data_IF_761835610469
#
_entry.id   IF_761835610469
#
_cell.length_a   1.000
_cell.length_b   1.000
_cell.length_c   1.000
_cell.angle_alpha   90.00
_cell.angle_beta   90.00
_cell.angle_gamma   90.00
#
_symmetry.space_group_name_H-M   'P 1'
#
loop_
_entity.id
_entity.type
_entity.pdbx_description
1 polymer ?
#
# COMPACT_ATOMS: atom_id res chain seq x y z
N UNK A 1 -5.62 15.22 21.62
CA UNK A 1 -4.10 14.83 21.39
C UNK A 1 -3.82 14.11 22.34
N UNK A 2 -3.14 12.81 21.86
CA UNK A 2 -2.76 11.48 23.03
C UNK A 2 -1.68 11.27 22.86
N UNK A 3 -0.66 11.65 23.31
CA UNK A 3 0.83 11.85 23.33
C UNK A 3 1.86 10.93 24.14
N UNK A 4 1.16 9.38 23.72
CA UNK A 4 1.95 8.58 24.36
C UNK A 4 1.91 7.10 23.08
N UNK A 5 3.03 7.86 22.28
CA UNK A 5 3.62 6.78 21.23
C UNK A 5 5.52 6.75 21.18
N UNK A 6 5.39 5.52 22.07
CA UNK A 6 6.98 4.77 21.89
C UNK A 6 7.33 4.96 20.51
N UNK A 7 8.00 6.12 20.34
CA UNK A 7 8.60 6.03 18.98
C UNK A 7 9.75 4.94 18.37
N UNK A 8 9.85 4.44 19.43
CA UNK A 8 11.34 2.98 19.35
C UNK A 8 10.20 1.99 19.08
N UNK A 9 9.52 1.62 18.93
CA UNK A 9 8.39 0.86 18.12
C UNK A 9 7.75 0.78 16.87
N UNK A 10 8.11 -0.52 16.08
CA UNK A 10 7.55 -0.23 14.50
C UNK A 10 8.35 0.13 13.66
N UNK A 11 8.12 0.04 12.16
CA UNK A 11 8.67 0.34 10.87
C UNK A 11 8.34 1.89 10.45
N UNK A 12 9.39 2.49 9.89
CA UNK A 12 9.13 3.55 9.21
C UNK A 12 9.51 3.06 7.70
N UNK A 13 8.23 3.46 6.43
CA UNK A 13 8.36 3.23 5.48
C UNK A 13 9.44 4.25 4.84
N UNK A 14 10.98 3.96 4.11
CA UNK A 14 11.22 4.47 3.19
C UNK A 14 10.36 5.22 1.96
N UNK A 15 10.29 5.91 1.43
CA UNK A 15 9.54 6.60 0.46
C UNK A 15 10.03 7.72 -0.54
N UNK A 16 9.64 7.59 -1.75
CA UNK A 16 9.91 8.44 -2.84
C UNK A 16 9.53 8.58 -3.86
N UNK A 17 9.38 10.07 -4.25
CA UNK A 17 8.69 10.63 -5.78
C UNK A 17 8.96 9.99 -6.60
N UNK A 18 8.17 9.64 -7.54
CA UNK A 18 8.60 9.25 -9.38
C UNK A 18 7.83 10.04 -9.73
N UNK A 19 8.39 10.83 -10.75
CA UNK A 19 7.44 11.65 -11.56
C UNK A 19 7.52 10.91 -13.18
N UNK A 20 6.76 11.17 -13.37
CA UNK A 20 6.30 10.58 -14.80
C UNK A 20 5.39 11.64 -15.86
N UNK A 21 6.26 12.14 -16.17
CA UNK A 21 6.33 13.62 -17.35
C UNK A 21 4.91 13.45 -18.07
N UNK A 22 4.95 12.18 -19.05
CA UNK A 22 3.75 11.44 -20.18
C UNK A 22 2.43 11.07 -19.27
N UNK A 23 2.24 11.23 -17.72
CA UNK A 23 0.93 11.26 -17.98
C UNK A 23 0.13 12.30 -17.34
N UNK A 24 -1.01 12.54 -17.81
CA UNK A 24 -1.85 13.65 -17.84
C UNK A 24 -2.71 14.23 -16.54
N UNK A 25 -2.94 12.97 -15.75
CA UNK A 25 -3.69 13.19 -14.62
C UNK A 25 -2.75 13.18 -13.22
N UNK A 26 -1.75 12.14 -13.16
CA UNK A 26 -1.18 11.99 -11.85
C UNK A 26 0.73 12.29 -12.07
N UNK A 27 1.26 13.65 -12.54
CA UNK A 27 2.32 13.32 -12.59
C UNK A 27 3.76 13.37 -11.88
N UNK A 28 3.30 12.72 -10.28
CA UNK A 28 4.03 12.25 -9.21
C UNK A 28 3.18 11.17 -8.99
N UNK A 29 4.28 10.02 -8.49
CA UNK A 29 3.50 8.85 -7.10
C UNK A 29 4.13 9.14 -6.33
N UNK A 30 3.88 8.80 -5.15
CA UNK A 30 5.04 8.21 -3.91
C UNK A 30 4.69 6.85 -4.27
N UNK A 31 6.41 6.21 -3.92
CA UNK A 31 6.42 5.30 -3.97
C UNK A 31 6.94 4.51 -2.55
N UNK A 32 6.63 3.87 -1.88
CA UNK A 32 6.81 3.11 -0.50
C UNK A 32 7.35 2.03 -0.80
N UNK A 33 9.12 1.79 -0.40
CA UNK A 33 9.58 0.61 -0.29
C UNK A 33 9.38 -0.29 0.94
N UNK A 34 8.94 -1.18 1.31
CA UNK A 34 8.69 -2.07 2.10
C UNK A 34 9.89 -2.98 1.86
N UNK A 35 10.66 -3.29 1.07
CA UNK A 35 11.75 -4.12 0.80
C UNK A 35 13.10 -3.66 1.78
N UNK A 36 13.19 -2.19 1.98
CA UNK A 36 14.42 -1.41 2.25
C UNK A 36 14.72 -1.79 3.53
N UNK A 37 15.69 -2.33 3.47
CA UNK A 37 16.39 -2.79 5.18
C UNK A 37 17.85 -1.89 5.47
N UNK A 38 17.90 -1.25 6.97
CA UNK A 38 19.03 -1.49 7.69
C UNK A 38 20.20 -1.87 7.58
N UNK A 39 21.22 -1.57 7.56
CA UNK A 39 22.66 -2.07 7.41
C UNK A 39 22.45 -3.77 9.00
N UNK A 40 22.40 -4.72 8.46
CA UNK A 40 22.17 -5.75 9.33
C UNK A 40 20.90 -6.08 9.73
N UNK A 41 20.00 -5.15 9.14
CA UNK A 41 18.22 -5.35 9.94
C UNK A 41 17.59 -6.01 8.66
N UNK A 42 16.28 -6.59 9.13
CA UNK A 42 15.28 -6.91 8.27
C UNK A 42 14.41 -6.17 7.62
N UNK A 43 14.06 -6.18 6.14
CA UNK A 43 12.52 -4.98 5.72
C UNK A 43 11.83 -5.41 6.54
N UNK A 44 10.73 -4.72 6.16
CA UNK A 44 9.22 -4.72 6.63
C UNK A 44 8.36 -6.17 5.55
N UNK A 45 8.80 -6.07 4.14
CA UNK A 45 8.36 -7.18 4.39
C UNK A 45 9.26 -8.78 4.06
N UNK A 46 10.69 -8.89 4.71
CA UNK A 46 11.48 -10.31 5.11
C UNK A 46 10.31 -10.57 6.59
N UNK A 47 9.61 -9.77 7.35
CA UNK A 47 9.38 -10.12 8.30
C UNK A 47 7.59 -10.20 8.42
N UNK A 48 6.91 -10.29 6.54
CA UNK A 48 5.29 -9.97 6.61
C UNK A 48 5.32 -11.62 5.87
N UNK A 49 4.81 -12.58 6.13
CA UNK A 49 3.75 -13.62 5.46
C UNK A 49 3.13 -13.03 4.44
N UNK A 50 3.55 -13.55 3.07
CA UNK A 50 2.38 -13.11 1.72
C UNK A 50 1.26 -13.93 1.77
N UNK A 51 1.50 -15.12 2.44
CA UNK A 51 -0.04 -15.90 2.65
C UNK A 51 0.18 -16.87 1.31
N UNK A 52 -0.80 -17.69 1.11
CA UNK A 52 -1.29 -18.04 0.15
C UNK A 52 -1.68 -17.45 -1.35
N UNK A 53 -1.22 -17.85 -2.51
CA UNK A 53 -1.69 -17.19 -3.89
C UNK A 53 -3.47 -17.51 -4.31
N UNK A 54 -4.16 -16.13 -3.60
CA UNK A 54 -5.62 -16.37 -4.03
C UNK A 54 -6.24 -15.89 -5.25
N UNK A 55 -5.48 -15.49 -5.99
CA UNK A 55 -5.35 -14.82 -7.51
C UNK A 55 -6.02 -15.84 -8.43
N UNK A 56 -7.22 -15.38 -9.14
CA UNK A 56 -7.40 -16.90 -10.36
C UNK A 56 -6.14 -16.88 -11.14
N UNK A 57 -6.02 -18.04 -11.90
CA UNK A 57 -5.71 -18.72 -12.69
C UNK A 57 -5.53 -17.76 -14.06
N UNK A 58 -4.32 -16.79 -14.32
CA UNK A 58 -4.82 -16.27 -15.44
C UNK A 58 -4.86 -16.65 -16.82
N UNK A 59 -4.64 -17.67 -17.22
CA UNK A 59 -4.99 -18.41 -18.34
C UNK A 59 -6.55 -18.71 -18.38
N UNK A 60 -6.86 -18.99 -17.07
CA UNK A 60 -8.41 -19.56 -17.14
C UNK A 60 -9.18 -18.41 -17.29
N UNK A 61 -8.59 -17.25 -16.66
CA UNK A 61 -9.40 -15.54 -16.99
C UNK A 61 -9.46 -15.73 -18.31
N UNK A 62 -7.98 -15.33 -19.11
CA UNK A 62 -8.12 -15.17 -20.85
C UNK A 62 -8.99 -16.13 -21.98
N UNK A 63 -8.95 -17.60 -21.11
CA UNK A 63 -9.70 -18.50 -22.27
C UNK A 63 -11.19 -18.04 -21.63
N UNK A 64 -11.45 -17.76 -20.40
CA UNK A 64 -13.25 -17.62 -20.20
C UNK A 64 -13.75 -16.46 -21.08
N UNK A 65 -13.05 -15.95 -21.02
CA UNK A 65 -12.93 -14.18 -21.68
C UNK A 65 -12.99 -14.54 -23.27
N UNK A 66 -12.67 -15.12 -24.15
CA UNK A 66 -12.87 -15.50 -25.41
C UNK A 66 -13.84 -16.69 -25.79
N UNK A 67 -14.58 -17.27 -24.30
CA UNK A 67 -15.63 -18.38 -24.75
C UNK A 67 -16.76 -17.58 -25.25
N UNK A 68 -16.97 -16.02 -24.85
CA UNK A 68 -18.68 -15.36 -24.90
C UNK A 68 -17.77 -14.00 -25.95
N UNK A 69 -18.94 -13.61 -27.02
CA UNK A 69 -19.09 -12.67 -28.05
C UNK A 69 -18.86 -11.42 -26.99
N UNK A 70 -19.17 -11.19 -26.12
CA UNK A 70 -19.08 -9.70 -25.06
C UNK A 70 -18.17 -10.45 -23.50
N UNK A 71 -17.59 -9.61 -23.33
CA UNK A 71 -16.79 -9.34 -22.09
C UNK A 71 -16.72 -7.95 -21.39
N UNK A 72 -17.25 -8.33 -19.91
CA UNK A 72 -17.15 -7.05 -19.23
C UNK A 72 -16.01 -6.42 -18.62
N UNK A 73 -15.30 -5.61 -19.06
CA UNK A 73 -14.01 -5.18 -17.84
C UNK A 73 -13.81 -3.64 -17.09
N UNK A 74 -13.81 -4.25 -16.05
CA UNK A 74 -13.58 -2.61 -15.37
C UNK A 74 -12.19 -2.61 -14.36
N UNK A 75 -11.56 -1.42 -14.28
CA UNK A 75 -10.39 -1.38 -13.25
C UNK A 75 -11.18 -0.91 -11.80
N UNK A 76 -10.50 -1.28 -10.92
CA UNK A 76 -11.08 -0.96 -9.36
C UNK A 76 -9.92 0.11 -8.93
N UNK A 77 -10.59 1.31 -9.19
CA UNK A 77 -9.55 2.50 -8.98
C UNK A 77 -9.33 2.35 -7.33
N UNK A 78 -7.73 2.67 -6.69
CA UNK A 78 -7.47 2.29 -5.29
C UNK A 78 -7.85 1.33 -4.47
N UNK A 79 -8.03 -0.09 -5.25
CA UNK A 79 -8.64 -0.98 -4.12
C UNK A 79 -8.53 -1.67 -3.17
N UNK A 80 -6.49 -1.50 -2.84
CA UNK A 80 -5.88 -1.99 -1.97
C UNK A 80 -6.23 -1.21 -0.62
N UNK A 81 -6.74 0.50 -0.87
CA UNK A 81 -7.24 1.18 0.19
C UNK A 81 -9.00 1.16 0.34
N UNK A 82 -9.36 0.13 -0.41
CA UNK A 82 -10.68 -0.36 0.55
C UNK A 82 -10.43 -1.34 1.57
N UNK A 83 -8.77 -2.24 1.39
CA UNK A 83 -8.74 -3.09 2.91
C UNK A 83 -8.62 -2.25 4.25
N UNK A 84 -8.85 -2.47 5.26
CA UNK A 84 -8.57 -1.84 6.60
C UNK A 84 -7.45 -2.28 7.28
N UNK A 85 -6.44 -1.90 8.08
CA UNK A 85 -5.44 -2.72 8.92
C UNK A 85 -5.84 -2.25 10.64
N UNK A 86 -5.82 -3.22 11.32
CA UNK A 86 -6.01 -3.49 12.48
C UNK A 86 -5.13 -2.43 13.12
N UNK A 87 -5.53 -1.88 14.13
CA UNK A 87 -4.72 -0.80 14.89
C UNK A 87 -3.35 -0.88 15.49
N UNK A 88 -3.21 -2.37 15.75
CA UNK A 88 -1.92 -2.59 16.40
C UNK A 88 -0.85 -2.79 15.28
N UNK A 89 -1.17 -3.34 13.96
CA UNK A 89 -0.43 -3.12 13.03
C UNK A 89 0.08 -2.30 12.32
N UNK A 90 -0.75 -0.80 12.47
CA UNK A 90 -0.45 0.66 11.88
C UNK A 90 0.51 1.04 12.16
N UNK A 91 1.66 0.50 13.37
CA UNK A 91 2.69 1.50 13.73
C UNK A 91 3.95 0.62 12.69
N UNK A 92 3.92 -0.37 12.24
CA UNK A 92 4.47 -0.70 11.18
C UNK A 92 4.80 -0.43 9.89
N UNK A 93 3.74 0.38 9.56
CA UNK A 93 3.15 1.52 8.31
C UNK A 93 3.41 2.55 8.84
N UNK A 94 4.25 3.23 9.39
CA UNK A 94 4.37 4.90 9.54
C UNK A 94 5.36 4.77 8.18
N UNK A 95 5.40 6.95 7.89
CA UNK A 95 6.28 7.22 6.64
C UNK A 95 6.44 8.67 7.33
N UNK A 96 7.66 9.22 7.34
CA UNK A 96 8.00 10.75 7.28
C UNK A 96 7.16 11.62 6.39
N UNK A 97 6.41 12.74 6.47
CA UNK A 97 5.90 13.90 5.37
C UNK A 97 6.63 14.80 5.78
N UNK A 98 6.77 15.88 5.25
CA UNK A 98 7.34 17.29 5.43
C UNK A 98 5.88 18.19 5.17
N UNK A 99 5.93 19.28 6.49
CA UNK A 99 5.09 19.96 6.18
C UNK A 99 4.99 21.18 5.70
N UNK A 100 4.30 21.38 4.51
CA UNK A 100 4.69 22.64 3.74
C UNK A 100 3.79 23.89 4.92
N UNK A 101 4.78 24.55 5.32
CA UNK A 101 4.59 25.61 6.11
C UNK A 101 4.98 27.14 5.26
N UNK A 102 3.97 27.63 4.69
CA UNK A 102 4.56 28.43 3.78
C UNK A 102 4.92 28.25 2.36
N UNK A 103 5.43 29.17 0.91
CA UNK A 103 5.28 28.47 0.00
C UNK A 103 7.23 28.06 -0.78
N UNK A 104 8.13 28.24 0.56
CA UNK A 104 9.47 27.69 0.25
C UNK A 104 9.37 26.42 1.12
N UNK A 105 9.70 25.27 0.51
CA UNK A 105 10.18 24.25 1.51
C UNK A 105 11.81 24.35 1.83
N UNK A 106 11.48 24.82 3.45
CA UNK A 106 12.72 24.90 4.15
C UNK A 106 13.35 23.91 5.23
N UNK A 107 13.80 22.84 4.44
CA UNK A 107 14.31 22.11 5.18
C UNK A 107 15.40 22.20 7.02
N UNK A 108 15.72 23.85 6.92
CA UNK A 108 15.87 23.39 8.45
C UNK A 108 15.03 23.86 9.25
N UNK A 109 13.41 24.16 9.12
CA UNK A 109 12.27 24.31 10.11
C UNK A 109 12.01 23.17 10.57
N UNK A 110 12.47 22.19 10.43
CA UNK A 110 12.51 20.46 11.40
C UNK A 110 10.86 20.61 11.25
N UNK A 111 10.20 20.84 10.15
CA UNK A 111 8.44 20.68 10.15
C UNK A 111 8.37 19.14 9.51
N UNK A 112 8.93 17.63 10.02
CA UNK A 112 8.62 16.65 9.38
C UNK A 112 7.62 16.25 10.88
N UNK A 113 6.46 15.64 9.99
CA UNK A 113 5.08 14.64 10.82
C UNK A 113 5.70 13.18 10.59
N UNK A 114 5.16 12.87 11.57
CA UNK A 114 4.99 11.13 11.35
C UNK A 114 3.90 10.91 10.81
N UNK A 115 2.69 10.25 9.92
CA UNK A 115 2.25 9.54 9.50
C UNK A 115 2.02 8.40 9.51
N UNK A 116 0.81 7.91 9.70
CA UNK A 116 0.54 6.24 9.49
C UNK A 116 -0.23 5.72 8.61
N UNK A 117 -0.22 4.82 7.73
CA UNK A 117 -1.52 4.18 6.85
C UNK A 117 -2.28 3.74 7.79
N UNK A 118 -3.71 3.55 7.26
CA UNK A 118 -4.84 3.24 7.94
C UNK A 118 -5.68 2.12 7.28
N UNK A 119 -5.03 1.78 5.47
CA UNK A 119 -5.41 0.84 4.55
C UNK A 119 -4.12 0.45 4.19
N UNK A 120 -4.28 -0.90 3.46
CA UNK A 120 -3.65 -1.27 3.06
C UNK A 120 -2.58 -1.00 1.59
N UNK A 121 -1.08 -0.92 1.91
CA UNK A 121 -0.25 -0.10 1.03
C UNK A 121 0.25 -0.93 -0.42
N UNK A 122 0.60 -0.41 -1.51
CA UNK A 122 1.05 -0.74 -2.21
C UNK A 122 2.64 -1.26 -2.14
N UNK A 123 3.27 -2.08 -2.02
CA UNK A 123 4.91 -2.40 -1.78
C UNK A 123 5.26 -3.44 -0.68
N UNK A 124 3.91 -3.70 -0.12
CA UNK A 124 3.98 -5.09 1.06
C UNK A 124 3.52 -6.31 0.01
N UNK A 125 4.39 -7.39 0.56
CA UNK A 125 4.27 -8.27 -0.18
C UNK A 125 3.20 -9.20 0.40
N UNK A 126 2.44 -8.92 1.54
CA UNK A 126 1.06 -9.53 1.76
C UNK A 126 -0.08 -9.08 1.00
N UNK A 127 0.03 -7.81 0.26
CA UNK A 127 -0.86 -6.53 -0.22
C UNK A 127 -1.84 -7.63 -1.50
N UNK A 128 -1.52 -8.44 -2.23
CA UNK A 128 -2.38 -8.65 -3.34
C UNK A 128 -3.09 -10.26 -2.71
N UNK A 129 -2.38 -10.77 -1.51
CA UNK A 129 -3.21 -11.70 -0.50
C UNK A 129 -4.35 -10.88 -0.10
N UNK A 130 -4.10 -10.15 0.47
CA UNK A 130 -5.26 -9.61 2.21
C UNK A 130 -6.62 -9.00 1.01
N UNK A 131 -6.26 -8.41 -0.57
CA UNK A 131 -7.19 -8.09 -1.23
C UNK A 131 -7.80 -8.90 -2.02
N UNK A 132 -7.25 -9.99 -2.68
CA UNK A 132 -8.00 -10.89 -2.62
C UNK A 132 -8.85 -11.93 -1.98
N UNK A 133 -7.90 -11.67 -0.95
CA UNK A 133 -9.30 -12.53 0.70
C UNK A 133 -10.21 -11.43 0.63
N UNK A 134 -10.03 -10.10 0.66
CA UNK A 134 -11.31 -9.38 1.00
C UNK A 134 -12.37 -9.66 0.09
N UNK A 135 -12.44 -9.46 -1.38
CA UNK A 135 -12.88 -9.85 -2.68
C UNK A 135 -13.69 -11.20 -2.36
N UNK A 136 -13.06 -12.13 -2.38
CA UNK A 136 -14.01 -13.71 -2.20
C UNK A 136 -14.37 -13.89 -0.98
N UNK A 137 -14.21 -12.95 0.30
CA UNK A 137 -15.09 -13.04 1.30
C UNK A 137 -16.43 -12.07 0.63
N UNK A 138 -16.63 -11.75 -0.12
CA UNK A 138 -17.95 -10.93 -0.19
C UNK A 138 -19.06 -12.07 -1.22
N UNK A 139 -18.06 -12.93 -1.96
CA UNK A 139 -18.68 -13.55 -2.33
C UNK A 139 -19.55 -15.15 -1.77
N UNK A 140 -19.40 -15.23 -0.42
CA UNK A 140 -19.83 -16.16 0.18
C UNK A 140 -21.52 -15.29 0.90
N UNK A 141 -21.58 -13.98 1.09
CA UNK A 141 -22.49 -13.35 1.96
C UNK A 141 -23.56 -13.09 0.45
N UNK A 142 -23.33 -13.71 -0.96
CA UNK A 142 -24.16 -13.86 -1.85
C UNK A 142 -24.55 -15.29 -2.37
N UNK A 143 -25.06 -16.26 -1.14
CA UNK A 143 -25.60 -17.45 -1.63
C UNK A 143 -26.62 -17.17 -0.64
#
# INVERSE_FOLDING_TARGET
MNSDQNINTGYFLPHHAVVREQKDSTKVRIVFDASSKGNGALSLNDCLESGPNLNPDLLKIILRFRLHKIAFCADIQLAFLEVGIANEDREFLKFLCIKKEGPNLDLSTRNIETLRYKRVTFGVTCSSFLLAARAGLRKCGAQ
#
